data_IF_104492598143
#
_entry.id   IF_104492598143
#
_cell.length_a   1.000
_cell.length_b   1.000
_cell.length_c   1.000
_cell.angle_alpha   90.00
_cell.angle_beta   90.00
_cell.angle_gamma   90.00
#
_symmetry.space_group_name_H-M   'P 1'
#
loop_
_entity.id
_entity.type
_entity.pdbx_description
1 polymer ?
#
# COMPACT_ATOMS: atom_id res chain seq x y z
N UNK A 1 -28.63 -1.21 -65.06
CA UNK A 1 -28.32 -0.49 -64.50
C UNK A 1 -29.20 -0.38 -63.07
N UNK A 2 -30.15 -0.79 -62.88
CA UNK A 2 -30.52 -1.10 -61.61
C UNK A 2 -30.23 -1.73 -60.51
N UNK A 3 -29.47 -3.23 -60.81
CA UNK A 3 -28.63 -4.01 -60.01
C UNK A 3 -27.83 -3.21 -59.60
N UNK A 4 -27.10 -2.70 -59.95
CA UNK A 4 -25.96 -1.71 -59.23
C UNK A 4 -25.58 -0.82 -58.46
N UNK A 5 -26.92 -0.36 -58.38
CA UNK A 5 -27.43 0.82 -57.96
C UNK A 5 -27.98 0.11 -56.14
N UNK A 6 -28.45 -0.92 -56.65
CA UNK A 6 -29.03 -1.61 -55.05
C UNK A 6 -28.05 -1.85 -54.53
N UNK A 7 -27.09 -2.66 -54.85
CA UNK A 7 -25.87 -3.33 -54.50
C UNK A 7 -24.91 -1.82 -53.49
N UNK A 8 -24.97 -0.80 -54.58
CA UNK A 8 -24.36 0.40 -53.62
C UNK A 8 -24.88 1.06 -52.27
N UNK A 9 -26.12 0.97 -52.42
CA UNK A 9 -27.17 1.20 -51.08
C UNK A 9 -26.91 0.24 -49.97
N UNK A 10 -27.20 -1.27 -50.62
CA UNK A 10 -27.12 -1.76 -49.33
C UNK A 10 -25.42 -2.28 -48.60
N UNK A 11 -24.05 -1.68 -50.09
CA UNK A 11 -23.14 -2.09 -49.11
C UNK A 11 -22.78 -0.36 -48.02
N UNK A 12 -24.06 0.80 -48.48
CA UNK A 12 -23.48 2.06 -47.25
C UNK A 12 -24.55 1.30 -46.45
N UNK A 13 -25.73 0.73 -45.79
CA UNK A 13 -26.00 0.85 -45.38
C UNK A 13 -25.77 -0.34 -44.57
N UNK A 14 -24.86 -1.63 -44.66
CA UNK A 14 -24.00 -2.65 -44.25
C UNK A 14 -22.90 -1.87 -43.14
N UNK A 15 -21.94 -0.32 -43.71
CA UNK A 15 -21.62 0.44 -43.34
C UNK A 15 -21.96 1.64 -42.06
N UNK A 16 -23.19 1.87 -42.32
CA UNK A 16 -23.83 2.60 -41.29
C UNK A 16 -24.30 1.30 -40.06
N UNK A 17 -24.30 0.33 -40.49
CA UNK A 17 -24.72 -0.55 -39.12
C UNK A 17 -23.74 -0.81 -38.54
N UNK A 18 -22.48 -1.31 -38.89
CA UNK A 18 -21.43 -1.41 -38.40
C UNK A 18 -21.09 -0.17 -37.43
N UNK A 19 -20.98 1.38 -37.72
CA UNK A 19 -20.69 2.54 -37.64
C UNK A 19 -21.47 2.68 -36.13
N UNK A 20 -22.98 2.42 -35.93
CA UNK A 20 -23.85 2.59 -35.12
C UNK A 20 -23.38 1.44 -34.00
N UNK A 21 -22.82 -0.35 -34.73
CA UNK A 21 -22.30 -0.87 -33.50
C UNK A 21 -21.65 -0.64 -32.73
N UNK A 22 -20.56 -0.19 -33.06
CA UNK A 22 -19.21 0.51 -32.41
C UNK A 22 -19.32 1.43 -31.59
N UNK A 23 -20.38 2.25 -31.74
CA UNK A 23 -20.85 3.42 -30.91
C UNK A 23 -21.97 3.28 -29.52
N UNK A 24 -22.26 1.60 -29.74
CA UNK A 24 -23.08 0.85 -29.00
C UNK A 24 -22.24 0.01 -27.68
N UNK A 25 -20.70 -0.32 -27.96
CA UNK A 25 -19.81 -0.67 -27.09
C UNK A 25 -20.05 0.20 -25.60
N UNK A 26 -20.06 -0.87 -24.54
CA UNK A 26 -20.46 -0.03 -23.28
C UNK A 26 -18.73 0.11 -23.04
N UNK A 27 -18.18 1.04 -23.06
CA UNK A 27 -17.05 1.48 -22.23
C UNK A 27 -16.98 1.47 -20.95
N UNK A 28 -16.56 0.02 -20.25
CA UNK A 28 -16.76 -0.25 -18.80
C UNK A 28 -15.48 1.19 -18.39
N UNK A 29 -16.02 2.14 -17.84
CA UNK A 29 -15.51 2.82 -16.95
C UNK A 29 -15.29 2.82 -15.59
N UNK A 30 -14.63 1.77 -15.58
CA UNK A 30 -14.06 1.81 -14.06
C UNK A 30 -13.30 2.82 -13.07
N UNK A 31 -14.73 2.75 -12.20
CA UNK A 31 -14.55 4.57 -11.11
C UNK A 31 -13.03 4.16 -10.32
N UNK A 32 -11.96 5.00 -9.98
CA UNK A 32 -11.10 4.01 -9.24
C UNK A 32 -11.68 4.54 -7.76
N UNK A 33 -11.62 3.77 -6.56
CA UNK A 33 -11.90 3.47 -5.72
C UNK A 33 -11.66 4.96 -5.03
N UNK A 34 -12.81 5.88 -4.36
CA UNK A 34 -12.09 6.92 -3.52
C UNK A 34 -11.90 6.63 -2.16
N UNK A 35 -10.26 5.62 -2.00
CA UNK A 35 -10.13 5.03 -0.76
C UNK A 35 -8.84 4.74 -0.51
N UNK A 36 -7.93 4.43 0.53
CA UNK A 36 -6.61 4.16 0.90
C UNK A 36 -6.76 2.72 2.03
N UNK A 37 -5.77 1.75 1.72
CA UNK A 37 -5.45 0.87 3.08
C UNK A 37 -4.33 1.43 3.66
N UNK A 38 -4.18 1.16 4.93
CA UNK A 38 -3.17 1.35 5.22
C UNK A 38 -2.98 -0.02 6.70
N UNK A 39 -1.72 -0.05 6.34
CA UNK A 39 -0.89 -1.03 7.71
C UNK A 39 -0.02 -0.45 8.37
N UNK A 40 0.07 -0.56 10.13
CA UNK A 40 0.64 0.15 10.63
C UNK A 40 1.82 -0.91 11.30
N UNK A 41 3.03 -1.00 10.82
CA UNK A 41 3.90 -2.20 12.05
C UNK A 41 4.03 -1.96 12.93
N UNK A 42 4.57 -2.62 13.70
CA UNK A 42 5.52 -2.71 15.12
C UNK A 42 6.39 -3.85 15.31
N UNK A 43 7.64 -2.96 15.48
CA UNK A 43 8.38 -4.68 16.02
C UNK A 43 8.98 -4.48 17.64
N UNK A 44 9.13 -5.48 17.83
CA UNK A 44 9.49 -5.81 19.47
C UNK A 44 10.78 -6.38 19.19
N UNK A 45 11.70 -6.19 19.87
CA UNK A 45 13.41 -6.88 20.26
C UNK A 45 13.44 -6.92 21.21
N UNK A 46 14.36 -7.88 21.91
CA UNK A 46 14.29 -8.69 23.30
C UNK A 46 16.79 -8.93 22.92
N UNK A 47 16.68 -7.75 24.04
CA UNK A 47 18.55 -7.98 23.83
C UNK A 47 18.84 -8.80 25.39
N UNK A 48 19.79 -9.19 25.85
CA UNK A 48 20.47 -10.04 26.85
C UNK A 48 21.12 -11.58 26.33
N UNK A 49 21.54 -12.00 27.26
CA UNK A 49 22.35 -13.25 26.83
C UNK A 49 21.51 -14.56 27.81
N UNK A 50 21.49 -15.48 26.75
CA UNK A 50 20.59 -16.84 27.34
C UNK A 50 18.85 -16.11 27.60
N UNK A 51 18.64 -15.57 26.55
CA UNK A 51 17.02 -15.15 26.40
C UNK A 51 16.21 -16.59 26.62
N UNK A 52 15.58 -16.74 27.64
CA UNK A 52 14.56 -17.72 27.69
C UNK A 52 13.27 -17.35 26.38
N UNK A 53 12.74 -18.64 25.44
CA UNK A 53 12.18 -18.46 24.87
C UNK A 53 10.78 -18.73 25.40
N UNK A 54 9.78 -18.28 24.68
CA UNK A 54 8.39 -18.57 24.97
C UNK A 54 7.85 -17.09 25.45
N UNK A 55 8.51 -16.44 25.61
CA UNK A 55 8.01 -14.87 26.26
C UNK A 55 6.93 -13.98 25.06
N UNK A 56 5.88 -13.48 25.99
CA UNK A 56 4.61 -13.15 24.72
C UNK A 56 4.88 -11.48 24.90
N UNK A 57 4.76 -10.56 24.50
CA UNK A 57 4.52 -9.48 24.27
C UNK A 57 3.24 -9.32 23.79
N UNK A 58 2.67 -8.50 24.29
CA UNK A 58 1.27 -7.60 23.89
C UNK A 58 1.61 -6.37 23.12
N UNK A 59 1.41 -5.79 22.05
CA UNK A 59 1.35 -4.52 21.26
C UNK A 59 -0.21 -3.93 21.39
N UNK A 60 -0.54 -2.91 21.40
CA UNK A 60 -1.70 -2.37 21.82
C UNK A 60 -1.84 -0.90 20.80
N UNK A 61 -2.84 -0.71 20.01
CA UNK A 61 -3.13 0.19 19.53
C UNK A 61 -4.23 0.94 19.90
N UNK A 62 -4.65 2.39 20.46
CA UNK A 62 -6.21 3.00 20.33
C UNK A 62 -5.71 4.45 19.42
N UNK A 63 -7.17 4.61 19.19
CA UNK A 63 -7.25 5.63 18.73
C UNK A 63 -7.10 6.80 19.40
N UNK A 64 -6.54 7.81 19.18
CA UNK A 64 -6.72 9.04 19.24
C UNK A 64 -7.96 9.92 18.86
N UNK A 65 -7.37 10.36 17.72
CA UNK A 65 -8.53 10.94 16.70
C UNK A 65 -10.14 10.28 16.75
N UNK A 66 -11.03 11.38 17.10
CA UNK A 66 -12.45 10.67 17.23
C UNK A 66 -12.87 10.49 15.77
N UNK A 67 -13.33 8.90 16.05
CA UNK A 67 -14.24 8.56 14.77
C UNK A 67 -13.15 8.20 13.77
N UNK A 68 -11.53 7.96 13.84
CA UNK A 68 -10.62 7.05 13.39
C UNK A 68 -10.92 6.24 12.69
N UNK A 69 -10.98 5.98 11.59
CA UNK A 69 -10.66 3.58 11.26
C UNK A 69 -10.09 3.17 12.21
N UNK A 70 -10.36 2.01 12.29
CA UNK A 70 -9.20 0.83 13.35
C UNK A 70 -8.98 -0.41 12.53
N UNK A 71 -8.12 -1.02 12.66
CA UNK A 71 -8.20 -2.13 12.70
C UNK A 71 -8.99 -3.23 13.70
N UNK A 72 -9.02 -3.97 12.58
CA UNK A 72 -10.20 -5.24 13.46
C UNK A 72 -9.73 -6.08 14.77
N UNK A 73 -8.04 -6.03 14.79
CA UNK A 73 -7.70 -6.26 15.70
C UNK A 73 -6.86 -5.18 16.24
N UNK A 74 -7.18 -4.43 17.57
CA UNK A 74 -6.60 -3.32 18.41
C UNK A 74 -5.09 -4.22 19.00
N UNK A 75 -5.10 -5.26 19.29
CA UNK A 75 -4.00 -5.47 20.24
C UNK A 75 -3.18 -7.03 19.43
N UNK A 76 -2.32 -7.14 18.98
CA UNK A 76 -1.43 -7.61 18.72
C UNK A 76 -0.22 -8.91 19.22
N UNK A 77 0.11 -9.89 19.43
CA UNK A 77 0.66 -10.37 20.47
C UNK A 77 2.10 -10.84 19.27
N UNK A 78 3.26 -10.85 20.05
CA UNK A 78 4.66 -10.84 19.75
C UNK A 78 5.18 -11.94 20.48
N UNK A 79 5.96 -13.64 20.21
CA UNK A 79 6.16 -14.44 20.90
C UNK A 79 8.05 -14.22 20.66
N UNK A 80 8.64 -13.72 21.69
CA UNK A 80 10.42 -13.95 21.54
C UNK A 80 10.42 -12.54 21.05
N UNK A 81 10.66 -12.40 19.71
CA UNK A 81 11.12 -11.13 18.89
C UNK A 81 10.31 -11.17 17.79
N UNK A 82 10.08 -10.25 16.56
CA UNK A 82 8.93 -10.01 15.73
C UNK A 82 8.61 -8.57 15.04
N UNK A 83 8.38 -8.64 14.12
CA UNK A 83 6.84 -7.68 13.89
C UNK A 83 5.97 -8.47 13.80
N UNK A 84 4.75 -7.40 14.07
CA UNK A 84 3.32 -7.40 13.95
C UNK A 84 3.12 -6.55 13.00
N UNK A 85 1.54 -6.48 12.39
CA UNK A 85 1.03 -5.26 12.15
C UNK A 85 -0.55 -5.26 11.93
N UNK A 86 -0.63 -4.32 12.48
CA UNK A 86 -2.62 -3.59 12.55
C UNK A 86 -2.62 -3.88 11.31
N UNK A 87 -3.55 -4.78 10.94
CA UNK A 87 -3.92 -5.12 9.62
C UNK A 87 -5.02 -4.30 8.73
N UNK A 88 -5.35 -4.02 7.54
CA UNK A 88 -5.65 -3.06 6.81
C UNK A 88 -6.66 -2.33 7.52
N UNK A 89 -6.38 -0.74 7.61
CA UNK A 89 -7.48 0.06 7.98
C UNK A 89 -7.89 0.79 6.53
N UNK A 90 -8.59 0.65 6.86
CA UNK A 90 -9.55 1.27 5.13
C UNK A 90 -9.79 3.10 5.48
N UNK A 91 -9.52 3.79 4.46
CA UNK A 91 -9.51 5.39 5.02
C UNK A 91 -10.57 5.89 3.64
N UNK A 92 -11.69 6.75 3.66
CA UNK A 92 -12.35 6.95 2.97
C UNK A 92 -12.47 8.47 2.98
N UNK A 93 -12.04 9.41 3.50
CA UNK A 93 -12.10 11.02 4.36
C UNK A 93 -10.17 11.09 4.03
N UNK A 94 -9.95 12.29 3.26
CA UNK A 94 -8.60 13.03 3.49
C UNK A 94 -8.76 13.01 5.28
N UNK A 95 -8.02 13.33 5.93
CA UNK A 95 -6.85 13.88 7.20
C UNK A 95 -5.94 13.05 7.94
N UNK A 96 -5.66 13.57 8.76
CA UNK A 96 -4.83 13.60 9.66
C UNK A 96 -5.26 12.69 11.41
N UNK A 97 -4.98 11.12 10.92
CA UNK A 97 -5.77 10.49 11.58
C UNK A 97 -4.14 9.95 12.91
N UNK A 98 -4.84 10.08 13.86
CA UNK A 98 -3.70 9.91 15.03
C UNK A 98 -3.99 8.28 16.04
N UNK A 99 -2.93 7.97 16.22
CA UNK A 99 -2.96 6.01 16.78
C UNK A 99 -2.19 6.18 18.01
N UNK A 100 -2.20 5.69 19.64
CA UNK A 100 -1.27 5.59 20.52
C UNK A 100 -0.71 4.17 20.50
N UNK A 101 0.13 4.05 20.03
CA UNK A 101 0.67 2.31 19.81
C UNK A 101 1.71 2.23 21.71
N UNK A 102 1.45 1.13 22.29
CA UNK A 102 2.62 0.89 22.81
C UNK A 102 2.39 -0.43 23.30
N UNK A 103 3.43 -1.20 24.14
CA UNK A 103 3.28 -2.40 24.58
C UNK A 103 3.10 -2.68 25.95
N UNK A 104 2.24 -3.63 26.59
CA UNK A 104 1.60 -3.83 27.45
C UNK A 104 3.35 -4.10 28.45
N UNK A 105 3.14 -4.05 29.57
CA UNK A 105 4.39 -4.32 30.25
C UNK A 105 4.24 -5.43 31.07
N UNK A 106 4.86 -6.78 30.90
CA UNK A 106 4.82 -8.29 31.25
C UNK A 106 5.21 -8.12 32.63
N UNK A 107 5.46 -9.45 33.85
CA UNK A 107 5.59 -9.89 34.68
C UNK A 107 6.80 -10.76 34.46
N UNK A 108 7.50 -10.88 33.61
CA UNK A 108 8.04 -12.51 33.89
C UNK A 108 9.82 -11.61 34.64
N UNK A 109 10.20 -12.30 35.46
CA UNK A 109 11.24 -12.32 36.58
C UNK A 109 12.68 -11.72 35.20
N UNK A 110 13.60 -11.28 35.42
CA UNK A 110 14.83 -10.61 34.77
C UNK A 110 14.52 -10.31 33.44
N UNK A 111 13.40 -9.68 33.34
CA UNK A 111 12.68 -8.99 31.86
C UNK A 111 12.41 -7.38 32.61
N UNK A 112 13.41 -7.18 31.65
CA UNK A 112 12.72 -5.40 31.58
C UNK A 112 12.29 -5.00 30.36
N UNK A 113 10.45 -4.29 30.46
CA UNK A 113 10.12 -4.13 29.41
C UNK A 113 10.08 -2.73 28.65
N UNK A 114 9.93 -2.69 27.53
CA UNK A 114 9.72 -1.52 26.96
C UNK A 114 8.77 -0.89 27.59
N UNK A 115 8.94 0.81 28.05
CA UNK A 115 7.40 1.39 28.23
C UNK A 115 7.26 2.49 27.55
N UNK A 116 8.23 2.20 25.91
CA UNK A 116 8.21 3.63 25.50
C UNK A 116 6.40 3.88 25.09
N UNK A 117 6.06 5.06 24.38
CA UNK A 117 4.49 5.50 24.12
C UNK A 117 5.16 5.88 22.42
N UNK A 118 4.26 5.35 21.63
CA UNK A 118 4.28 6.19 20.18
C UNK A 118 2.83 7.11 19.98
N UNK A 119 2.94 8.32 19.81
CA UNK A 119 1.78 9.06 18.40
C UNK A 119 2.39 7.99 17.19
N UNK A 120 1.43 7.56 16.30
CA UNK A 120 1.49 7.24 14.92
C UNK A 120 0.52 7.92 14.12
N UNK A 121 0.57 8.83 13.32
CA UNK A 121 0.15 9.62 12.28
C UNK A 121 0.00 9.14 11.10
N UNK A 122 -1.19 9.27 10.69
CA UNK A 122 -1.24 8.38 8.94
C UNK A 122 -2.10 9.80 8.48
N UNK A 123 -1.38 10.21 7.75
CA UNK A 123 -1.89 11.34 6.92
C UNK A 123 -2.70 10.90 5.51
N UNK A 124 -3.67 11.26 5.59
CA UNK A 124 -4.47 11.13 4.03
C UNK A 124 -5.11 11.95 3.50
N UNK A 125 -4.28 11.99 2.48
CA UNK A 125 -4.33 13.38 1.05
C UNK A 125 -5.05 13.16 0.23
N UNK A 126 -5.70 13.34 -1.20
CA UNK A 126 -6.08 13.14 -2.43
C UNK A 126 -4.73 13.18 -3.10
N UNK A 127 -4.76 11.87 -3.95
CA UNK A 127 -3.61 11.98 -5.06
C UNK A 127 -3.75 12.69 -6.27
N UNK A 128 -2.68 12.33 -7.20
CA UNK A 128 -2.96 12.83 -8.25
C UNK A 128 -3.84 12.53 -9.33
N UNK A 129 -4.42 11.57 -9.08
CA UNK A 129 -5.47 10.29 -9.99
C UNK A 129 -6.90 10.47 -9.66
N UNK A 130 -6.51 11.58 -8.54
CA UNK A 130 -8.41 11.58 -7.98
C UNK A 130 -8.92 9.95 -7.05
N UNK A 131 -7.94 9.71 -6.37
CA UNK A 131 -8.12 8.80 -5.69
C UNK A 131 -7.47 9.59 -3.66
N UNK A 132 -7.23 8.38 -3.13
CA UNK A 132 -6.68 8.65 -1.84
C UNK A 132 -5.13 8.05 -1.64
N UNK A 133 -4.13 8.69 -1.26
CA UNK A 133 -2.82 8.50 -0.67
C UNK A 133 -2.64 8.81 1.04
N UNK A 134 -1.76 7.66 1.54
CA UNK A 134 -1.54 7.92 2.78
C UNK A 134 0.04 8.17 3.03
N UNK A 135 0.74 9.22 3.81
CA UNK A 135 1.77 9.18 4.55
C UNK A 135 1.86 8.59 6.33
N UNK A 136 2.78 7.90 6.43
CA UNK A 136 2.61 7.38 7.76
C UNK A 136 4.01 7.56 8.45
N UNK A 137 3.98 8.24 9.87
CA UNK A 137 4.80 8.40 10.41
C UNK A 137 4.92 8.32 11.94
N UNK A 138 5.96 7.70 13.01
CA UNK A 138 5.64 7.54 14.77
C UNK A 138 6.41 8.80 15.24
N UNK A 139 5.64 8.89 16.32
CA UNK A 139 6.70 10.36 17.12
C UNK A 139 6.81 9.75 18.21
N UNK A 140 8.04 9.44 19.03
CA UNK A 140 8.34 9.00 20.03
C UNK A 140 7.75 9.69 21.54
N UNK A 141 6.71 9.37 22.58
CA UNK A 141 6.48 10.19 23.69
C UNK A 141 7.84 11.28 24.05
N UNK A 142 7.63 12.50 24.61
CA UNK A 142 9.05 12.96 25.35
C UNK A 142 9.78 13.46 23.88
N UNK A 143 9.34 13.41 22.53
CA UNK A 143 10.30 13.82 21.49
C UNK A 143 9.31 14.97 20.77
N UNK A 144 10.09 15.42 19.95
CA UNK A 144 9.31 15.79 18.19
C UNK A 144 9.96 15.15 17.06
N UNK A 145 10.90 14.46 17.05
CA UNK A 145 11.49 13.58 15.95
C UNK A 145 10.52 12.82 15.19
N UNK A 146 10.25 12.55 14.25
CA UNK A 146 9.63 11.98 13.27
C UNK A 146 10.36 10.28 12.82
N UNK A 147 10.10 9.30 12.88
CA UNK A 147 10.12 8.10 13.34
C UNK A 147 9.52 7.21 12.01
N UNK A 148 10.05 6.43 11.15
CA UNK A 148 9.10 5.41 10.03
C UNK A 148 8.90 4.32 10.72
N UNK A 149 9.51 3.67 12.01
CA UNK A 149 8.86 3.29 12.60
C UNK A 149 8.41 2.98 13.99
N UNK A 150 7.66 1.93 14.84
CA UNK A 150 7.33 1.66 16.09
C UNK A 150 8.25 0.45 16.22
N UNK A 151 8.94 0.66 17.41
CA UNK A 151 10.65 -0.47 17.55
C UNK A 151 10.26 -0.04 19.21
N UNK A 152 9.82 -1.83 19.90
CA UNK A 152 10.29 -1.69 21.62
C UNK A 152 11.20 -2.41 21.45
N UNK A 153 12.20 -2.17 22.56
CA UNK A 153 13.14 -2.85 22.85
C UNK A 153 13.26 -3.50 24.86
N UNK A 154 12.69 -4.47 24.62
CA UNK A 154 12.64 -5.35 25.80
C UNK A 154 14.30 -6.08 26.12
N UNK A 155 14.36 -6.12 27.53
CA UNK A 155 16.06 -6.56 27.87
C UNK A 155 15.59 -7.67 29.23
N UNK A 156 16.87 -9.05 28.74
CA UNK A 156 16.37 -9.77 29.65
C UNK A 156 17.97 -9.95 30.44
N UNK A 157 17.57 -9.81 31.77
CA UNK A 157 18.83 -9.89 32.62
C UNK A 157 19.26 -11.64 33.27
N UNK A 158 20.59 -12.44 32.00
CA UNK A 158 20.52 -13.90 32.76
C UNK A 158 21.10 -14.09 34.09
N UNK A 159 20.71 -14.80 35.08
CA UNK A 159 21.18 -15.16 36.15
C UNK A 159 23.29 -15.00 36.14
N UNK A 160 23.28 -14.89 36.87
CA UNK A 160 24.63 -14.38 36.96
C UNK A 160 25.18 -15.84 36.86
N UNK A 161 26.77 -16.67 36.45
CA UNK A 161 27.18 -17.77 36.64
C UNK A 161 27.91 -17.32 37.47
N UNK A 162 28.12 -18.00 38.91
CA UNK A 162 28.81 -18.13 39.84
C UNK A 162 29.97 -18.50 39.82
N UNK A 163 30.78 -17.86 38.87
CA UNK A 163 32.16 -18.62 38.14
C UNK A 163 33.14 -17.48 38.22
N UNK A 164 33.90 -16.77 39.05
CA UNK A 164 34.57 -15.55 39.14
C UNK A 164 35.35 -15.34 37.71
N UNK A 165 35.50 -14.32 37.20
CA UNK A 165 35.72 -13.91 36.07
C UNK A 165 35.15 -12.19 35.80
N UNK A 166 35.82 -11.39 35.77
CA UNK A 166 35.88 -9.75 35.54
C UNK A 166 36.17 -9.52 34.07
N UNK A 167 35.40 -9.75 33.23
CA UNK A 167 34.99 -9.49 32.16
C UNK A 167 34.71 -7.83 32.15
N UNK A 168 35.76 -7.34 31.52
CA UNK A 168 35.16 -5.55 31.01
C UNK A 168 34.70 -5.89 30.03
N UNK A 169 33.24 -5.59 29.43
CA UNK A 169 32.45 -6.04 28.29
C UNK A 169 32.46 -4.49 27.74
N UNK A 170 33.72 -4.70 26.24
CA UNK A 170 33.11 -3.22 25.67
C UNK A 170 31.79 -3.54 25.05
N UNK A 171 31.05 -2.72 25.14
CA UNK A 171 29.97 -2.14 24.44
C UNK A 171 30.26 -1.54 23.19
N UNK A 172 30.46 -2.86 22.26
CA UNK A 172 30.25 -2.75 20.68
C UNK A 172 28.84 -2.20 20.46
N UNK A 173 28.39 -0.99 20.31
CA UNK A 173 27.54 -0.41 19.71
C UNK A 173 26.96 -0.90 18.25
N UNK A 174 26.69 -2.42 17.57
CA UNK A 174 25.86 -2.77 16.28
C UNK A 174 25.03 -1.51 16.38
N UNK A 175 25.31 -0.66 15.69
CA UNK A 175 24.18 0.03 14.66
C UNK A 175 23.48 -0.70 13.72
N UNK A 176 22.57 -1.61 13.91
CA UNK A 176 22.17 -2.01 12.73
C UNK A 176 20.70 -1.10 12.24
N UNK A 177 21.99 -0.59 10.71
CA UNK A 177 21.03 0.20 10.10
C UNK A 177 19.55 -0.56 9.60
N UNK A 178 18.62 -0.73 10.05
CA UNK A 178 17.61 -1.50 9.19
C UNK A 178 16.77 -0.13 8.14
N UNK A 179 17.26 -0.67 6.46
CA UNK A 179 16.58 -0.24 5.58
C UNK A 179 15.22 -0.73 6.00
N UNK A 180 14.17 0.39 6.45
CA UNK A 180 12.77 0.07 6.48
C UNK A 180 12.39 0.15 5.09
N UNK A 181 11.96 -0.94 4.19
CA UNK A 181 11.42 -1.43 2.74
C UNK A 181 10.06 -0.80 3.73
N UNK A 182 9.61 0.68 3.37
CA UNK A 182 8.11 0.49 3.07
C UNK A 182 7.20 -0.03 2.12
N UNK A 183 6.68 -0.88 2.19
CA UNK A 183 6.43 -2.01 1.66
C UNK A 183 5.17 -0.98 0.76
N UNK A 184 5.55 0.16 0.10
CA UNK A 184 4.13 0.81 -0.74
C UNK A 184 3.30 -0.19 -1.05
N UNK A 185 1.95 -0.06 -0.85
CA UNK A 185 1.17 -1.00 -1.10
C UNK A 185 1.55 -1.41 -2.63
N UNK A 186 0.80 -2.47 -2.88
CA UNK A 186 1.21 -3.39 -3.91
C UNK A 186 0.58 -2.62 -5.28
N UNK A 187 1.41 -2.21 -6.21
CA UNK A 187 1.18 -1.41 -6.88
C UNK A 187 -0.11 -1.93 -7.83
N UNK A 188 -1.36 -0.85 -7.82
CA UNK A 188 -2.92 -1.91 -8.09
C UNK A 188 -2.42 -2.50 -9.20
N UNK A 189 -2.47 -3.85 -9.68
CA UNK A 189 -2.49 -4.76 -10.99
C UNK A 189 -2.96 -3.84 -12.07
N UNK A 190 -2.77 -3.10 -12.59
CA UNK A 190 -2.95 -2.11 -13.80
C UNK A 190 -4.71 -1.90 -13.54
N UNK A 191 -4.06 -0.73 -12.91
CA UNK A 191 -5.47 0.17 -13.25
C UNK A 191 -5.81 0.43 -14.76
N UNK A 192 -6.44 0.10 -15.77
CA UNK A 192 -6.29 0.22 -17.12
C UNK A 192 -6.65 2.13 -17.17
N UNK A 193 -4.79 2.89 -17.33
CA UNK A 193 -4.74 4.50 -17.57
C UNK A 193 -5.94 4.74 -18.56
N UNK A 194 -6.95 5.23 -17.90
CA UNK A 194 -8.23 5.98 -18.52
C UNK A 194 -7.39 6.82 -20.15
N UNK A 195 -7.80 6.68 -20.64
CA UNK A 195 -7.33 6.73 -22.24
C UNK A 195 -6.71 8.03 -23.16
N UNK A 196 -5.82 8.59 -22.19
CA UNK A 196 -5.25 9.56 -22.40
C UNK A 196 -3.98 9.48 -22.74
N UNK A 197 -2.91 8.03 -22.69
CA UNK A 197 -1.81 7.97 -23.78
C UNK A 197 -2.66 6.91 -24.46
N UNK A 198 -3.76 6.95 -25.11
CA UNK A 198 -3.92 6.53 -26.60
C UNK A 198 -2.81 6.74 -27.67
N UNK A 199 -2.54 5.90 -28.03
CA UNK A 199 -1.33 6.36 -29.09
C UNK A 199 -2.07 6.77 -30.53
N UNK A 200 -2.32 8.06 -30.32
CA UNK A 200 -2.99 8.55 -31.47
C UNK A 200 -2.65 8.15 -32.96
N UNK A 201 -1.53 7.56 -33.31
CA UNK A 201 -0.91 6.53 -34.44
C UNK A 201 -1.59 5.56 -34.88
N UNK A 202 -1.71 4.56 -33.53
CA UNK A 202 -2.89 3.46 -34.26
C UNK A 202 -3.87 4.08 -34.85
N UNK A 203 -4.63 5.11 -34.73
CA UNK A 203 -6.01 5.35 -35.04
C UNK A 203 -5.67 6.18 -36.78
N UNK A 204 -4.79 6.64 -36.71
CA UNK A 204 -4.47 7.66 -37.71
C UNK A 204 -3.85 6.25 -38.84
N UNK A 205 -3.28 5.01 -38.59
CA UNK A 205 -2.95 4.01 -39.62
C UNK A 205 -4.34 3.54 -40.46
N UNK A 206 -5.03 2.87 -39.19
CA UNK A 206 -6.62 2.36 -39.46
C UNK A 206 -7.02 3.24 -40.87
N UNK A 207 -7.33 4.68 -40.37
CA UNK A 207 -7.97 5.39 -41.35
C UNK A 207 -7.47 5.76 -42.51
N UNK A 208 -6.00 5.63 -42.66
CA UNK A 208 -4.98 5.45 -43.59
C UNK A 208 -5.39 4.67 -44.96
N UNK A 209 -5.42 3.49 -43.89
CA UNK A 209 -5.30 1.81 -44.44
C UNK A 209 -7.13 1.55 -45.06
N UNK A 210 -8.12 2.45 -44.62
CA UNK A 210 -9.11 2.39 -45.37
C UNK A 210 -9.36 3.09 -46.49
N UNK A 211 -8.33 4.11 -46.40
CA UNK A 211 -8.65 5.25 -47.56
C UNK A 211 -7.77 4.83 -48.50
N UNK A 212 -6.24 3.88 -48.85
CA UNK A 212 -6.17 3.28 -49.58
C UNK A 212 -6.43 2.39 -50.53
N UNK A 213 -6.99 1.49 -49.61
CA UNK A 213 -8.33 0.23 -50.53
C UNK A 213 -8.99 0.74 -50.88
N UNK A 214 -9.85 2.52 -50.48
CA UNK A 214 -11.00 2.77 -51.18
C UNK A 214 -10.15 3.49 -53.24
N UNK A 215 -9.02 3.59 -53.02
CA UNK A 215 -8.44 3.93 -53.73
C UNK A 215 -7.96 3.00 -54.96
N UNK A 216 -7.36 1.59 -54.87
CA UNK A 216 -7.43 0.75 -55.49
C UNK A 216 -7.90 0.08 -55.56
N UNK A 217 -9.51 0.21 -55.29
CA UNK A 217 -11.06 -0.57 -56.04
C UNK A 217 -11.30 0.49 -56.92
N UNK A 218 -11.12 1.84 -56.96
CA UNK A 218 -11.49 2.85 -58.27
C UNK A 218 -10.52 2.52 -59.44
N UNK A 219 -8.98 2.03 -59.04
CA UNK A 219 -8.32 2.08 -59.98
C UNK A 219 -8.37 1.10 -61.13
N UNK A 220 -9.34 -0.23 -61.60
CA UNK A 220 -9.48 -1.34 -61.47
C UNK A 220 -10.61 -0.83 -62.22
N UNK A 221 -11.18 -0.35 -62.53
CA UNK A 221 -12.48 -0.12 -63.36
C UNK A 221 -12.44 0.81 -64.07
N UNK A 222 -11.46 0.51 -65.59
CA UNK A 222 -11.20 1.11 -66.46
C UNK A 222 -10.93 0.41 -67.15
#
# INVERSE_FOLDING_TARGET
MMRMQMMRRLRCLAWFSCLLAFLLLPGSVHAKEYACDVTIPATVQVSGDRIPSGEVYEVVMEAITKDAPVAENMTQKVLNSGTVSFGQIHYTVPGDYQYKIYQKSGSTDRFTYDKTVYTVTVRVQNDAEGGLAAELWAVKEGTTMKNDAVQFQNHYDAPGNNGGGSSHHHRTEETVTYTTVIQQPPAAIGAPRTGDAQQPFLWGALILLTLSGSMIIVGKMK
#
